data_IF_075629048415
#
_entry.id   IF_075629048415
#
_cell.length_a   1.000
_cell.length_b   1.000
_cell.length_c   1.000
_cell.angle_alpha   90.00
_cell.angle_beta   90.00
_cell.angle_gamma   90.00
#
_symmetry.space_group_name_H-M   'P 1'
#
loop_
_entity.id
_entity.type
_entity.pdbx_description
1 polymer ?
#
# COMPACT_ATOMS: atom_id res chain seq x y z
N UNK A 1 19.50 12.16 -10.18
CA UNK A 1 19.06 11.74 -11.28
C UNK A 1 17.48 10.86 -10.84
N UNK A 2 16.10 12.03 -10.75
CA UNK A 2 14.69 11.27 -10.10
C UNK A 2 13.74 12.02 -11.25
N UNK A 3 13.69 11.38 -12.06
CA UNK A 3 12.83 11.47 -13.47
C UNK A 3 11.54 10.72 -13.05
N UNK A 4 11.12 10.00 -12.42
CA UNK A 4 10.04 9.20 -12.16
C UNK A 4 8.89 9.64 -11.18
N UNK A 5 8.16 10.08 -11.51
CA UNK A 5 7.07 10.77 -11.34
C UNK A 5 6.17 9.62 -10.89
N UNK A 6 5.60 9.22 -9.79
CA UNK A 6 4.32 8.62 -9.45
C UNK A 6 2.99 9.24 -9.79
N UNK A 7 3.38 10.47 -9.80
CA UNK A 7 1.82 10.69 -10.39
C UNK A 7 1.41 10.67 -12.15
N UNK A 8 2.15 9.99 -13.07
CA UNK A 8 1.58 9.64 -14.49
C UNK A 8 1.18 8.37 -14.11
N UNK A 9 1.00 7.40 -13.15
CA UNK A 9 0.98 6.08 -13.27
C UNK A 9 -0.23 6.22 -11.91
N UNK A 10 -0.63 7.06 -10.75
CA UNK A 10 -1.27 7.29 -10.46
C UNK A 10 -2.64 6.69 -10.55
N UNK A 11 -2.85 5.71 -9.64
CA UNK A 11 -4.47 4.83 -9.93
C UNK A 11 -4.77 3.79 -11.15
N UNK A 12 -3.56 3.60 -11.73
CA UNK A 12 -3.43 2.87 -12.80
C UNK A 12 -3.49 0.98 -12.28
N UNK A 13 -4.49 0.45 -12.93
CA UNK A 13 -4.01 -1.25 -12.63
C UNK A 13 -3.40 -1.74 -11.45
N UNK A 14 -1.64 -1.43 -12.07
CA UNK A 14 -0.84 -1.79 -10.81
C UNK A 14 -1.14 -1.45 -9.26
N UNK A 15 -1.61 0.12 -9.06
CA UNK A 15 -1.86 0.69 -7.84
C UNK A 15 -3.26 0.03 -7.50
N UNK A 16 -3.95 -0.17 -8.15
CA UNK A 16 -5.60 -0.80 -7.62
C UNK A 16 -5.05 -2.27 -7.17
N UNK A 17 -4.78 -3.22 -7.38
CA UNK A 17 -3.90 -4.42 -6.89
C UNK A 17 -2.94 -4.07 -5.80
N UNK A 18 -2.11 -3.53 -5.90
CA UNK A 18 -0.99 -2.95 -4.99
C UNK A 18 -1.92 -2.41 -3.24
N UNK A 19 -2.87 -1.38 -3.74
CA UNK A 19 -3.56 -0.85 -2.22
C UNK A 19 -4.57 -2.24 -2.15
N UNK A 20 -5.34 -3.00 -3.19
CA UNK A 20 -6.52 -3.60 -2.19
C UNK A 20 -5.92 -4.41 -1.40
N UNK A 21 -4.62 -5.16 -2.20
CA UNK A 21 -3.93 -6.45 -1.21
C UNK A 21 -3.24 -5.56 -0.02
N UNK A 22 -3.42 -4.49 0.71
CA UNK A 22 -2.57 -3.61 1.36
C UNK A 22 -3.93 -3.59 2.05
N UNK A 23 -4.97 -3.00 1.97
CA UNK A 23 -5.92 -2.79 2.63
C UNK A 23 -6.52 -3.79 3.03
N UNK A 24 -6.39 -5.22 2.50
CA UNK A 24 -6.65 -6.67 2.96
C UNK A 24 -5.94 -7.39 4.17
N UNK A 25 -4.34 -6.96 3.50
CA UNK A 25 -4.02 -7.16 4.76
C UNK A 25 -3.65 -6.74 5.72
N UNK A 26 -4.06 -4.98 5.72
CA UNK A 26 -4.00 -4.19 6.95
C UNK A 26 -5.33 -4.47 8.15
N UNK A 27 -6.76 -5.11 7.61
CA UNK A 27 -8.06 -5.68 7.51
C UNK A 27 -7.42 -6.76 8.75
N UNK A 28 -6.57 -7.33 8.13
CA UNK A 28 -6.63 -8.85 9.14
C UNK A 28 -5.64 -8.42 10.21
N UNK A 29 -4.27 -8.25 10.09
CA UNK A 29 -3.50 -7.73 11.41
C UNK A 29 -4.26 -6.59 12.06
N UNK A 30 -5.32 -6.05 11.44
CA UNK A 30 -5.76 -5.22 13.06
C UNK A 30 -6.67 -5.94 13.56
N UNK A 31 -7.45 -7.21 13.51
CA UNK A 31 -7.90 -7.86 14.45
C UNK A 31 -7.09 -8.25 15.33
N UNK A 32 -5.88 -8.37 15.59
CA UNK A 32 -5.52 -8.66 16.55
C UNK A 32 -5.44 -7.09 17.40
N UNK A 33 -5.46 -6.96 18.63
CA UNK A 33 -5.38 -5.51 19.58
C UNK A 33 -3.67 -5.58 19.96
N UNK A 34 -3.41 -5.69 19.22
CA UNK A 34 -1.46 -5.41 19.33
C UNK A 34 -0.81 -4.04 18.63
N UNK A 35 0.22 -3.56 18.82
CA UNK A 35 0.80 -2.88 17.83
C UNK A 35 1.06 -3.25 16.93
N UNK A 36 1.03 -2.51 15.72
CA UNK A 36 1.29 -2.89 14.29
C UNK A 36 2.47 -1.72 13.75
N UNK A 37 3.12 -2.67 13.25
CA UNK A 37 4.45 -1.23 12.64
C UNK A 37 4.41 -1.20 11.04
N UNK A 38 3.89 -0.37 10.61
CA UNK A 38 4.31 -0.59 9.02
C UNK A 38 5.23 0.76 8.39
N UNK A 39 6.10 -0.24 7.42
CA UNK A 39 7.46 0.04 6.66
C UNK A 39 7.09 0.10 5.42
N UNK A 40 7.06 1.79 4.95
CA UNK A 40 7.18 1.80 3.13
C UNK A 40 8.16 2.36 2.55
N UNK A 41 8.93 2.12 1.84
CA UNK A 41 10.49 1.81 1.04
C UNK A 41 10.09 2.34 -0.18
#
# INVERSE_FOLDING_TARGET
>A
MFSYRHAFHAGNHADVLKHTVLIAALQYLTEKDAALTVLDT
#
